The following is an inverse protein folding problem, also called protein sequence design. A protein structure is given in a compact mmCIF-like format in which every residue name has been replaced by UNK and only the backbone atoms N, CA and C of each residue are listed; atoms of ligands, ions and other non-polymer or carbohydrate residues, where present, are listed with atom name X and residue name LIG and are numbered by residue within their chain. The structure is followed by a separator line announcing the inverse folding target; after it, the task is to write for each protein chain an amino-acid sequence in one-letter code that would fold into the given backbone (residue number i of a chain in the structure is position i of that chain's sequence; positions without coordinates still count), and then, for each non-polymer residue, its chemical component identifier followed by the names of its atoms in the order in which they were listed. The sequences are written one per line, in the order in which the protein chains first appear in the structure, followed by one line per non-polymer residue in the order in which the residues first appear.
data_IF_765317601132
#
_entry.id   IF_765317601132
#
_cell.length_a   1.000
_cell.length_b   1.000
_cell.length_c   1.000
_cell.angle_alpha   90.00
_cell.angle_beta   90.00
_cell.angle_gamma   90.00
#
_symmetry.space_group_name_H-M   'P 1'
#
loop_
_entity.id
_entity.type
_entity.pdbx_description
1 polymer ?
#
# COMPACT_ATOMS: atom_id res chain seq x y z
N UNK A 1 6.04 41.24 16.19
CA UNK A 1 6.52 40.04 15.22
C UNK A 1 5.92 39.16 15.20
N UNK A 2 5.75 38.69 14.38
CA UNK A 2 4.33 37.62 14.32
C UNK A 2 4.97 36.32 14.98
N UNK A 3 3.63 36.18 15.57
CA UNK A 3 3.76 34.54 16.16
C UNK A 3 4.08 33.85 14.99
N UNK A 4 5.09 33.09 14.16
CA UNK A 4 4.98 31.60 13.86
C UNK A 4 3.43 31.04 14.13
N UNK A 5 2.98 30.74 12.76
CA UNK A 5 1.65 30.05 13.10
C UNK A 5 1.92 28.42 13.58
N UNK A 6 1.60 27.94 14.37
CA UNK A 6 1.62 27.23 15.20
C UNK A 6 0.57 26.00 14.45
N UNK A 7 1.10 25.73 13.11
CA UNK A 7 0.26 24.63 12.21
C UNK A 7 0.19 23.31 13.56
N UNK A 8 1.09 22.78 13.98
CA UNK A 8 1.03 21.41 14.73
C UNK A 8 0.01 21.79 15.61
N UNK A 9 -0.27 22.92 16.48
CA UNK A 9 -1.47 23.41 17.06
C UNK A 9 -2.61 23.05 16.54
N UNK A 10 -2.75 24.07 15.55
CA UNK A 10 -4.10 23.97 14.61
C UNK A 10 -4.51 22.59 14.16
N UNK A 11 -3.81 21.61 13.44
CA UNK A 11 -3.63 20.75 13.35
C UNK A 11 -4.56 20.02 14.61
N UNK A 12 -3.98 19.50 16.00
CA UNK A 12 -3.89 18.83 16.84
C UNK A 12 -5.71 19.32 17.09
N UNK A 13 -6.07 21.01 17.04
CA UNK A 13 -7.39 21.10 17.33
C UNK A 13 -8.89 20.68 16.40
N UNK A 14 -7.97 20.61 14.74
CA UNK A 14 -8.76 20.56 13.83
C UNK A 14 -9.29 18.88 14.26
N UNK A 15 -8.10 17.34 13.97
CA UNK A 15 -8.47 16.48 14.80
C UNK A 15 -9.53 16.49 15.86
N UNK A 16 -9.00 16.91 17.00
CA UNK A 16 -10.07 17.17 18.13
C UNK A 16 -11.38 17.36 18.00
N UNK A 17 -11.98 18.56 17.47
CA UNK A 17 -13.01 19.15 16.55
C UNK A 17 -13.33 18.32 15.65
N UNK A 18 -13.22 17.24 15.04
CA UNK A 18 -13.87 16.24 14.31
C UNK A 18 -14.16 15.06 15.15
N UNK A 19 -13.56 14.55 16.06
CA UNK A 19 -14.01 13.80 17.19
C UNK A 19 -12.52 12.85 17.26
N UNK A 20 -11.88 13.26 16.59
CA UNK A 20 -10.52 12.46 16.22
C UNK A 20 -9.54 12.61 17.16
N UNK A 21 -8.50 11.58 17.24
CA UNK A 21 -7.36 12.27 18.56
C UNK A 21 -5.99 11.89 17.77
N UNK A 22 -5.21 13.11 18.49
CA UNK A 22 -4.26 13.57 17.75
C UNK A 22 -3.05 12.63 18.37
N UNK A 23 -3.30 12.16 19.63
CA UNK A 23 -2.43 11.74 20.09
C UNK A 23 -2.65 10.06 20.70
N UNK A 24 -1.91 9.67 20.54
CA UNK A 24 -2.05 7.84 21.46
C UNK A 24 -2.11 7.46 23.01
N UNK A 25 -3.24 7.45 23.08
CA UNK A 25 -3.22 6.99 24.62
C UNK A 25 -2.16 5.99 25.28
N UNK A 26 -1.68 6.31 26.56
CA UNK A 26 -0.60 5.66 27.10
C UNK A 26 -0.53 3.85 27.36
N UNK A 27 -2.17 3.21 26.72
CA UNK A 27 -2.19 2.21 26.78
C UNK A 27 -1.82 1.75 25.55
N UNK A 28 -2.06 2.51 24.26
CA UNK A 28 -1.82 1.93 22.87
C UNK A 28 -0.52 2.08 23.17
N UNK A 29 0.59 2.81 22.86
CA UNK A 29 1.91 3.30 23.67
C UNK A 29 2.17 2.02 24.05
N UNK A 30 1.75 1.33 25.26
CA UNK A 30 2.76 0.11 25.90
C UNK A 30 2.20 -0.98 25.19
N UNK A 31 1.28 -1.23 24.37
CA UNK A 31 0.77 -2.35 23.96
C UNK A 31 1.60 -2.38 22.50
N UNK A 32 1.77 -1.44 21.71
CA UNK A 32 2.83 -1.29 20.34
C UNK A 32 3.76 -1.37 21.28
N UNK A 33 4.36 -1.04 21.91
CA UNK A 33 5.94 -1.13 22.62
C UNK A 33 5.90 -2.98 23.43
N UNK A 34 4.92 -3.23 23.14
CA UNK A 34 5.54 -5.19 23.75
C UNK A 34 4.89 -5.81 22.08
N UNK A 35 4.84 -4.92 21.09
CA UNK A 35 4.48 -5.98 20.26
C UNK A 35 5.85 -6.35 19.65
N UNK A 36 5.95 -7.66 19.02
CA UNK A 36 7.12 -8.44 18.07
C UNK A 36 6.49 -8.72 16.75
N UNK A 37 8.06 -8.60 15.97
CA UNK A 37 7.49 -9.07 14.81
C UNK A 37 7.00 -10.54 15.05
N UNK A 38 6.03 -11.13 13.85
CA UNK A 38 5.40 -12.02 14.55
C UNK A 38 5.69 -13.51 14.09
N UNK A 39 6.47 -14.08 14.83
CA UNK A 39 7.07 -15.45 14.31
C UNK A 39 6.09 -15.88 12.98
N UNK A 40 6.53 -16.85 12.23
CA UNK A 40 5.60 -17.37 11.10
C UNK A 40 4.78 -18.39 12.07
N UNK A 41 3.55 -17.97 11.68
CA UNK A 41 2.43 -19.29 12.71
C UNK A 41 2.44 -20.57 11.29
N UNK A 42 3.09 -21.23 11.94
CA UNK A 42 4.08 -22.71 11.35
C UNK A 42 2.70 -23.42 11.61
N UNK A 43 1.30 -23.18 11.70
CA UNK A 43 0.09 -24.03 11.60
C UNK A 43 -0.39 -24.61 10.05
N UNK A 44 0.67 -24.52 9.13
CA UNK A 44 0.23 -25.10 8.01
C UNK A 44 -0.74 -24.28 6.94
N UNK A 45 -0.62 -23.05 7.72
CA UNK A 45 -1.69 -22.63 6.77
C UNK A 45 -1.05 -21.12 5.85
N UNK A 46 0.72 -20.98 6.33
CA UNK A 46 1.08 -19.70 5.92
C UNK A 46 1.93 -20.21 4.61
N UNK A 47 1.48 -19.77 3.42
CA UNK A 47 2.44 -19.74 2.27
C UNK A 47 4.02 -19.32 2.10
N UNK A 48 5.06 -20.17 1.78
CA UNK A 48 5.91 -19.39 1.65
C UNK A 48 6.29 -19.26 -0.02
N UNK A 49 6.10 -17.89 0.48
CA UNK A 49 6.48 -16.66 -1.55
C UNK A 49 7.75 -15.72 -1.38
N UNK A 50 8.74 -16.14 -0.51
CA UNK A 50 9.62 -15.27 -0.63
C UNK A 50 10.36 -15.32 -1.59
N UNK A 51 10.53 -16.77 -2.44
CA UNK A 51 11.44 -16.81 -3.76
C UNK A 51 10.85 -15.35 -4.97
N UNK A 52 9.80 -15.26 -4.38
CA UNK A 52 9.29 -14.68 -5.42
C UNK A 52 9.76 -12.75 -5.55
N UNK A 53 9.91 -12.32 -7.00
CA UNK A 53 10.72 -11.18 -7.16
C UNK A 53 9.39 -10.00 -6.61
N UNK A 54 9.48 -10.26 -5.59
CA UNK A 54 8.57 -9.07 -4.94
C UNK A 54 8.92 -7.70 -4.91
N UNK A 55 8.25 -6.93 -5.28
CA UNK A 55 8.64 -5.43 -5.09
C UNK A 55 7.43 -3.86 -4.43
N UNK A 56 8.06 -3.24 -4.20
CA UNK A 56 6.84 -1.52 -3.78
C UNK A 56 7.38 -0.86 -4.79
N UNK A 57 6.23 0.18 -5.30
CA UNK A 57 6.31 1.16 -5.88
C UNK A 57 5.81 2.69 -4.63
N UNK A 58 6.24 3.31 -4.48
CA UNK A 58 5.76 4.08 -3.14
C UNK A 58 6.45 5.66 -3.46
N UNK A 59 6.04 6.56 -2.60
CA UNK A 59 7.07 7.83 -2.82
C UNK A 59 8.68 7.55 -2.28
N UNK A 60 9.59 8.42 -2.49
CA UNK A 60 10.81 8.30 -2.45
C UNK A 60 11.00 8.37 0.07
N UNK A 61 10.60 9.20 0.06
CA UNK A 61 10.44 8.99 1.40
C UNK A 61 9.16 8.01 2.21
N UNK A 62 8.44 7.62 1.48
CA UNK A 62 7.85 6.15 2.43
C UNK A 62 8.24 5.60 3.10
N UNK A 63 7.39 5.39 4.15
CA UNK A 63 8.82 4.32 5.30
C UNK A 63 7.57 3.02 5.84
N UNK A 64 5.99 3.43 5.74
CA UNK A 64 5.06 2.61 5.64
C UNK A 64 4.84 1.21 4.44
N UNK A 65 6.01 0.69 4.35
CA UNK A 65 4.91 0.39 2.66
C UNK A 65 4.22 -1.19 2.85
N UNK A 66 2.85 -0.61 2.57
CA UNK A 66 1.61 -1.19 3.01
C UNK A 66 1.28 -2.63 1.94
N UNK A 67 2.15 -2.58 0.38
CA UNK A 67 1.73 -3.56 -0.58
C UNK A 67 3.40 -3.71 -1.37
N UNK A 68 3.34 -4.88 -1.54
CA UNK A 68 4.30 -5.61 -2.98
C UNK A 68 3.24 -6.42 -4.10
N UNK A 69 3.32 -6.19 -5.16
CA UNK A 69 3.34 -6.76 -6.05
C UNK A 69 4.08 -8.44 -6.91
N UNK A 70 3.81 -8.96 -7.82
CA UNK A 70 4.92 -9.80 -8.29
C UNK A 70 3.39 -10.55 -9.44
N UNK A 71 3.82 -10.45 -10.58
CA UNK A 71 3.26 -11.30 -11.63
C UNK A 71 3.68 -11.95 -12.51
N UNK A 72 2.54 -13.31 -12.95
CA UNK A 72 3.62 -14.31 -13.65
C UNK A 72 2.72 -14.48 -15.22
N UNK A 73 2.94 -14.47 -16.46
CA UNK A 73 2.41 -14.79 -17.34
C UNK A 73 2.39 -16.86 -17.58
N UNK A 74 1.04 -16.70 -17.56
CA UNK A 74 0.39 -18.19 -18.01
C UNK A 74 -0.11 -18.11 -19.60
N UNK A 75 -0.54 -19.53 -19.71
CA UNK A 75 -0.92 -19.59 -21.32
C UNK A 75 -1.97 -18.77 -21.68
N UNK A 76 -2.22 -18.28 -23.06
CA UNK A 76 -3.23 -17.98 -23.70
C UNK A 76 -2.93 -16.51 -23.32
N UNK A 77 -2.31 -16.08 -22.75
CA UNK A 77 -1.81 -14.60 -22.72
C UNK A 77 -2.64 -13.82 -20.89
N UNK A 78 -3.05 -15.13 -20.79
CA UNK A 78 -3.67 -14.95 -19.05
C UNK A 78 -2.07 -14.24 -17.73
N UNK A 79 -2.69 -13.69 -16.98
CA UNK A 79 -1.70 -12.75 -16.09
C UNK A 79 -2.17 -13.42 -14.61
N UNK A 80 -1.49 -14.00 -13.76
CA UNK A 80 -1.40 -14.48 -12.78
C UNK A 80 -1.07 -12.72 -11.72
N UNK A 81 -1.40 -12.51 -11.34
CA UNK A 81 -1.33 -11.32 -10.45
C UNK A 81 -1.46 -11.52 -9.11
N UNK A 82 -0.51 -11.23 -8.09
CA UNK A 82 -0.44 -11.14 -6.65
C UNK A 82 -0.19 -10.02 -5.74
N UNK A 83 -0.97 -9.95 -4.85
CA UNK A 83 -0.50 -8.73 -4.45
C UNK A 83 -0.90 -8.87 -2.75
N UNK A 84 0.41 -8.43 -2.08
CA UNK A 84 0.76 -8.85 -0.81
C UNK A 84 0.58 -7.56 -0.03
N UNK A 85 -0.12 -7.77 0.66
CA UNK A 85 -0.50 -6.50 1.94
C UNK A 85 0.00 -6.60 3.39
N UNK A 86 0.48 -5.95 3.94
CA UNK A 86 1.17 -5.90 5.18
C UNK A 86 0.01 -6.57 5.92
N UNK A 87 0.10 -7.51 6.77
CA UNK A 87 -1.04 -8.24 8.09
C UNK A 87 -0.85 -7.35 9.06
N UNK A 88 -1.71 -6.27 9.49
CA UNK A 88 -1.60 -5.55 10.09
C UNK A 88 -2.29 -5.87 11.65
N UNK A 89 -3.74 -7.00 11.13
CA UNK A 89 -4.18 -7.48 12.00
C UNK A 89 -3.37 -8.53 13.14
N UNK A 90 -2.67 -9.24 13.06
CA UNK A 90 -1.71 -9.45 13.77
C UNK A 90 -0.62 -8.68 14.95
N UNK A 91 -0.63 -7.20 14.67
CA UNK A 91 0.05 -6.95 15.47
C UNK A 91 -1.13 -5.40 16.51
N UNK A 92 -2.17 -5.62 15.78
CA UNK A 92 -3.13 -4.77 16.42
C UNK A 92 -4.93 -5.41 16.68
N UNK A 93 -4.57 -6.75 17.99
CA UNK A 93 -5.59 -7.45 18.26
C UNK A 93 -6.71 -6.38 18.29
N UNK A 94 -7.64 -7.46 17.88
CA UNK A 94 -9.38 -6.82 18.30
C UNK A 94 -9.72 -6.56 19.95
N UNK A 95 -10.28 -5.43 20.08
CA UNK A 95 -10.73 -5.16 21.81
C UNK A 95 -9.18 -4.48 22.47
N UNK A 96 -8.25 -4.54 21.68
CA UNK A 96 -6.68 -4.13 22.46
C UNK A 96 -7.24 -2.57 22.02
N UNK A 97 -6.32 -2.02 22.58
CA UNK A 97 -6.05 -0.39 23.45
C UNK A 97 -5.55 0.72 21.51
N UNK A 98 -4.68 -0.04 21.00
CA UNK A 98 -4.25 0.06 19.82
C UNK A 98 -5.18 0.31 18.89
N UNK A 99 -5.98 -0.99 18.70
CA UNK A 99 -7.55 -1.25 18.38
C UNK A 99 -8.42 0.03 18.53
N UNK A 100 -8.65 0.04 19.89
CA UNK A 100 -9.72 1.22 19.70
C UNK A 100 -9.14 2.60 19.57
N UNK A 101 -7.96 3.15 19.29
CA UNK A 101 -7.80 4.04 18.45
C UNK A 101 -7.83 4.09 17.24
N UNK A 102 -7.51 2.95 16.22
CA UNK A 102 -7.69 3.05 15.25
C UNK A 102 -8.87 2.84 15.18
N UNK A 103 -9.84 2.02 15.80
CA UNK A 103 -11.19 2.72 15.16
C UNK A 103 -11.72 3.91 15.54
N UNK A 104 -11.18 4.70 16.63
CA UNK A 104 -11.76 5.75 16.44
C UNK A 104 -11.01 7.37 15.66
N UNK A 105 -9.57 6.76 15.28
CA UNK A 105 -9.36 7.78 14.26
C UNK A 105 -9.45 7.24 12.68
N UNK A 106 -10.06 5.87 12.14
CA UNK A 106 -10.02 5.42 10.91
C UNK A 106 -9.23 5.69 9.98
N UNK A 107 -8.59 6.23 10.14
CA UNK A 107 -7.64 6.55 8.94
C UNK A 107 -6.27 7.02 9.20
N UNK A 108 -5.30 7.37 8.90
CA UNK A 108 -4.08 8.06 9.04
C UNK A 108 -4.11 9.53 8.53
N UNK A 109 -4.06 10.69 9.10
CA UNK A 109 -4.46 11.57 8.64
C UNK A 109 -3.45 12.88 8.55
N UNK A 110 -3.39 13.29 7.14
CA UNK A 110 -2.03 14.01 6.43
C UNK A 110 -2.44 15.08 6.14
N UNK A 111 -1.52 15.79 7.28
CA UNK A 111 -1.67 17.68 7.24
C UNK A 111 -0.58 18.21 6.43
N UNK A 112 -0.88 19.41 6.24
CA UNK A 112 0.51 20.50 6.44
C UNK A 112 1.65 20.48 7.07
N UNK A 113 0.88 19.79 8.64
CA UNK A 113 1.77 20.55 9.77
C UNK A 113 2.77 18.86 10.10
N UNK A 114 1.85 17.88 9.55
CA UNK A 114 2.76 16.64 10.04
C UNK A 114 1.69 15.72 9.85
N UNK A 115 1.30 14.40 9.95
CA UNK A 115 1.22 12.91 9.66
C UNK A 115 0.63 12.62 11.49
N UNK A 116 -0.96 12.31 11.65
CA UNK A 116 -1.63 11.93 12.61
C UNK A 116 -1.82 10.48 12.25
N UNK A 117 -0.69 9.73 12.51
CA UNK A 117 -1.00 8.14 12.09
C UNK A 117 -1.90 6.97 12.45
N UNK A 118 -2.55 6.06 11.84
CA UNK A 118 -3.69 5.67 12.57
C UNK A 118 -3.22 4.67 13.74
N UNK A 119 -1.89 3.99 13.25
CA UNK A 119 -1.35 3.12 14.56
C UNK A 119 0.01 3.85 14.85
N UNK A 120 0.68 3.40 15.86
CA UNK A 120 1.94 3.64 16.48
C UNK A 120 3.24 3.01 15.18
N UNK A 121 4.11 4.28 15.27
CA UNK A 121 4.92 4.30 14.88
C UNK A 121 5.58 3.27 14.43
N UNK A 122 5.92 2.16 15.29
CA UNK A 122 6.91 1.11 15.49
C UNK A 122 5.85 0.01 14.68
N UNK A 123 4.54 -0.13 15.13
CA UNK A 123 3.26 -1.23 14.32
C UNK A 123 3.58 -0.51 12.34
N UNK A 124 3.54 0.41 12.08
CA UNK A 124 2.94 0.85 10.87
C UNK A 124 4.69 0.87 10.34
N UNK A 125 5.74 1.82 10.50
CA UNK A 125 6.52 1.72 10.23
C UNK A 125 8.04 0.82 10.08
N UNK A 126 7.77 -0.05 10.84
CA UNK A 126 8.69 -0.80 11.04
C UNK A 126 8.13 -2.62 11.36
N UNK A 127 7.02 -2.64 11.93
CA UNK A 127 6.98 -4.43 11.92
C UNK A 127 5.81 -4.72 11.21
N UNK A 128 4.96 -3.81 10.69
CA UNK A 128 4.02 -4.39 9.24
C UNK A 128 4.60 -3.89 8.30
N UNK A 129 5.21 -3.00 8.69
CA UNK A 129 6.30 -2.11 6.70
C UNK A 129 6.75 -3.34 6.34
N UNK A 130 6.27 -3.58 4.81
CA UNK A 130 7.19 -4.64 4.37
C UNK A 130 8.40 -4.07 3.20
N UNK A 131 9.42 -3.61 3.86
CA UNK A 131 10.81 -3.20 3.85
C UNK A 131 11.64 -3.88 3.23
N UNK A 132 12.83 -3.33 1.87
CA UNK A 132 13.41 -4.39 1.19
C UNK A 132 14.03 -5.17 2.16
N UNK A 133 14.19 -6.08 1.78
CA UNK A 133 14.87 -7.18 1.88
C UNK A 133 14.68 -8.06 3.59
N UNK A 134 13.32 -7.51 3.99
CA UNK A 134 12.78 -7.89 5.05
C UNK A 134 11.77 -9.14 4.43
N UNK A 135 11.68 -10.51 5.84
CA UNK A 135 10.46 -11.37 5.68
C UNK A 135 9.50 -10.60 6.66
N UNK A 136 8.22 -11.13 5.98
CA UNK A 136 7.13 -10.16 6.47
C UNK A 136 5.91 -10.95 6.14
N UNK A 137 5.34 -11.31 7.19
CA UNK A 137 3.59 -11.68 6.77
C UNK A 137 2.80 -10.79 6.24
N UNK A 138 1.97 -11.36 4.94
CA UNK A 138 1.23 -10.53 4.13
C UNK A 138 -0.06 -11.40 4.20
N UNK A 139 -1.13 -10.72 3.93
CA UNK A 139 -2.25 -11.10 2.63
C UNK A 139 -1.70 -10.98 1.46
N UNK A 140 -2.03 -12.21 0.89
CA UNK A 140 -1.78 -12.02 -0.36
C UNK A 140 -3.37 -12.02 -1.25
N UNK A 141 -3.74 -11.71 -1.93
CA UNK A 141 -4.86 -11.47 -3.22
C UNK A 141 -4.11 -12.04 -4.12
N UNK A 142 -4.49 -13.36 -4.66
CA UNK A 142 -3.99 -13.93 -6.06
C UNK A 142 -5.17 -14.27 -7.05
N UNK A 143 -4.99 -13.24 -8.12
CA UNK A 143 -5.82 -13.26 -9.30
C UNK A 143 -5.18 -13.58 -10.56
N UNK A 144 -5.84 -14.25 -11.10
CA UNK A 144 -5.89 -14.73 -12.58
C UNK A 144 -6.82 -13.44 -13.61
N UNK A 145 -6.12 -12.71 -14.45
CA UNK A 145 -6.32 -11.57 -15.23
C UNK A 145 -6.15 -11.92 -16.71
N UNK A 146 -7.22 -11.51 -17.54
CA UNK A 146 -7.27 -12.29 -18.66
C UNK A 146 -7.04 -11.43 -19.65
N UNK A 147 -6.48 -11.63 -20.77
CA UNK A 147 -6.11 -10.55 -21.73
C UNK A 147 -6.85 -8.92 -22.00
N UNK A 148 -8.32 -9.19 -21.92
CA UNK A 148 -8.93 -8.13 -21.92
C UNK A 148 -9.42 -7.44 -20.51
N UNK A 149 -8.64 -7.80 -19.62
CA UNK A 149 -8.37 -6.98 -18.00
C UNK A 149 -9.24 -7.19 -17.13
N UNK A 150 -10.32 -8.38 -17.58
CA UNK A 150 -11.25 -9.51 -16.78
C UNK A 150 -10.46 -9.98 -15.83
N UNK A 151 -10.69 -9.81 -14.60
CA UNK A 151 -10.43 -10.93 -13.24
C UNK A 151 -11.31 -12.32 -13.18
N UNK A 152 -11.01 -12.98 -13.43
CA UNK A 152 -11.39 -14.76 -13.99
C UNK A 152 -11.55 -15.60 -12.58
N UNK A 153 -10.60 -15.41 -11.68
CA UNK A 153 -10.24 -16.20 -10.61
C UNK A 153 -9.38 -15.44 -9.40
N UNK A 154 -9.79 -15.47 -8.24
CA UNK A 154 -9.28 -14.86 -7.09
C UNK A 154 -9.46 -15.61 -6.17
N UNK A 155 -8.18 -15.64 -5.56
CA UNK A 155 -8.04 -15.97 -3.73
C UNK A 155 -7.46 -15.16 -2.58
N UNK A 156 -7.62 -15.55 -1.31
CA UNK A 156 -7.28 -14.58 -0.76
C UNK A 156 -6.47 -15.42 0.64
N UNK A 157 -5.20 -15.45 1.41
CA UNK A 157 -4.07 -16.19 1.47
C UNK A 157 -3.38 -15.91 2.42
N UNK A 158 -3.09 -16.12 3.42
CA UNK A 158 -1.71 -15.34 4.45
C UNK A 158 -0.25 -15.98 3.51
N UNK A 159 0.29 -15.47 3.70
CA UNK A 159 1.59 -15.75 2.75
C UNK A 159 3.08 -15.22 3.79
N UNK A 160 4.53 -15.85 4.07
CA UNK A 160 5.76 -14.63 3.81
C UNK A 160 6.27 -14.37 2.87
N UNK A 161 6.53 -13.00 2.69
CA UNK A 161 7.17 -12.24 1.71
C UNK A 161 8.08 -11.93 2.11
N UNK A 162 8.81 -11.64 0.97
CA UNK A 162 10.34 -10.93 1.26
C UNK A 162 10.14 -10.02 -0.15
N UNK A 163 10.40 -8.08 0.37
CA UNK A 163 10.26 -7.38 -0.92
C UNK A 163 12.01 -7.39 -1.49
N UNK A 164 12.02 -7.55 -2.48
CA UNK A 164 13.31 -7.37 -3.56
C UNK A 164 14.09 -6.39 -3.61
N UNK A 165 12.89 -4.96 -4.47
CA UNK A 165 12.95 -3.38 -4.44
C UNK A 165 12.04 -2.70 -3.41
N UNK A 166 12.41 -1.74 -3.03
CA UNK A 166 12.15 -0.22 -2.97
C UNK A 166 11.87 0.33 -4.24
N UNK A 167 11.16 0.73 -4.75
CA UNK A 167 11.45 1.81 -6.26
C UNK A 167 10.46 2.85 -5.98
N UNK A 168 10.96 3.98 -6.44
CA UNK A 168 10.33 5.16 -6.69
C UNK A 168 8.71 5.41 -7.57
N UNK A 169 7.70 6.11 -7.46
CA UNK A 169 7.03 6.12 -8.36
C UNK A 169 7.56 7.36 -9.19
N UNK A 170 8.04 8.33 -9.22
CA UNK A 170 8.52 8.89 -10.10
C UNK A 170 9.96 8.58 -11.07
N UNK A 171 10.90 7.88 -10.18
CA UNK A 171 11.71 7.03 -11.05
C UNK A 171 11.23 6.06 -11.84
N UNK A 172 10.59 5.07 -11.67
CA UNK A 172 10.34 4.26 -12.29
C UNK A 172 9.14 4.98 -13.72
N UNK A 173 8.16 5.70 -13.60
CA UNK A 173 7.85 6.23 -14.71
C UNK A 173 8.42 6.81 -15.80
N UNK A 174 9.50 7.48 -14.90
CA UNK A 174 10.48 8.59 -16.01
C UNK A 174 11.30 7.33 -16.79
N UNK A 175 11.71 5.94 -16.47
CA UNK A 175 12.17 4.79 -17.02
C UNK A 175 11.24 4.45 -18.01
N UNK A 176 9.87 4.09 -17.75
CA UNK A 176 8.76 3.73 -18.52
C UNK A 176 8.31 4.30 -19.75
N UNK A 177 8.56 5.63 -19.44
CA UNK A 177 9.01 6.73 -20.22
C UNK A 177 9.75 7.37 -21.52
N UNK A 178 11.14 6.26 -21.02
CA UNK A 178 12.17 6.36 -21.75
C UNK A 178 13.12 7.72 -21.67
N UNK A 179 12.98 8.49 -20.70
CA UNK A 179 13.36 9.68 -20.16
C UNK A 179 14.59 9.66 -19.31
N UNK A 180 15.20 8.85 -18.73
CA UNK A 180 16.04 8.11 -18.09
C UNK A 180 16.73 6.99 -17.95
N UNK A 181 18.01 6.96 -18.16
CA UNK A 181 18.81 5.50 -17.95
C UNK A 181 17.64 4.27 -17.11
N UNK A 182 18.06 2.88 -17.32
CA UNK A 182 17.40 2.28 -16.40
C UNK A 182 17.79 1.83 -15.14
N UNK A 183 16.83 1.90 -13.94
CA UNK A 183 17.62 1.81 -12.64
C UNK A 183 18.11 0.85 -12.22
N UNK A 184 19.40 1.16 -10.97
CA UNK A 184 19.79 0.43 -10.52
C UNK A 184 19.75 -0.77 -10.04
N UNK A 185 18.52 -0.80 -9.19
CA UNK A 185 17.54 -1.94 -8.96
C UNK A 185 17.22 -3.02 -10.05
N UNK A 186 16.94 -2.46 -11.31
CA UNK A 186 16.93 -3.34 -12.68
C UNK A 186 17.90 -5.01 -13.03
N UNK A 187 19.44 -4.21 -12.58
CA UNK A 187 20.47 -4.62 -12.79
C UNK A 187 21.24 -5.92 -11.02
N UNK A 188 20.02 -5.35 -10.39
CA UNK A 188 21.08 -5.79 -8.96
C UNK A 188 19.70 -7.40 -8.63
N UNK A 189 18.40 -6.87 -9.34
CA UNK A 189 17.15 -7.89 -8.64
C UNK A 189 16.75 -8.93 -9.97
N UNK A 190 17.14 -10.19 -9.94
CA UNK A 190 17.10 -10.57 -11.28
C UNK A 190 15.53 -10.62 -11.43
N UNK A 191 15.12 -10.13 -12.89
CA UNK A 191 13.49 -10.53 -13.36
C UNK A 191 12.73 -9.10 -12.98
N UNK A 192 13.67 -8.15 -12.23
CA UNK A 192 12.89 -7.10 -11.92
C UNK A 192 12.15 -5.92 -13.07
N UNK A 193 13.06 -6.07 -14.34
CA UNK A 193 12.54 -5.64 -15.65
C UNK A 193 11.65 -6.11 -16.32
N UNK A 194 11.57 -7.27 -16.12
CA UNK A 194 10.40 -8.29 -16.80
C UNK A 194 9.00 -7.77 -16.03
N UNK A 195 9.46 -8.67 -14.47
CA UNK A 195 8.04 -7.87 -13.67
C UNK A 195 7.34 -6.18 -14.20
N UNK A 196 8.62 -5.43 -13.92
CA UNK A 196 7.78 -3.99 -14.11
C UNK A 196 6.78 -3.95 -15.31
N UNK A 197 7.91 -4.65 -16.37
CA UNK A 197 6.85 -4.19 -17.75
C UNK A 197 5.96 -5.00 -17.76
N UNK A 198 5.75 -6.09 -17.02
CA UNK A 198 4.43 -6.76 -17.17
C UNK A 198 3.66 -6.26 -16.30
N UNK A 199 3.57 -5.80 -14.80
CA UNK A 199 3.11 -5.02 -14.33
C UNK A 199 1.71 -3.88 -15.35
N UNK A 200 3.22 -3.28 -16.00
CA UNK A 200 2.59 -1.71 -16.76
C UNK A 200 1.68 -2.18 -18.04
N UNK A 201 1.76 -2.86 -18.54
CA UNK A 201 1.01 -3.89 -19.45
C UNK A 201 -0.52 -4.13 -19.07
N UNK A 202 -0.09 -4.85 -17.86
CA UNK A 202 -0.91 -5.63 -17.35
C UNK A 202 -2.57 -4.42 -16.45
N UNK A 203 -1.98 -3.16 -15.84
CA UNK A 203 -2.53 -2.41 -15.40
C UNK A 203 -3.28 -1.49 -16.84
N UNK A 204 -2.58 -1.33 -17.80
CA UNK A 204 -3.23 -1.18 -19.27
C UNK A 204 -4.71 -1.86 -19.24
N UNK A 205 -4.17 -3.07 -19.27
CA UNK A 205 -5.55 -3.93 -19.60
C UNK A 205 -6.24 -3.63 -18.66
N UNK A 206 -6.46 -3.64 -17.36
CA UNK A 206 -6.99 -3.69 -16.40
C UNK A 206 -8.14 -2.36 -16.32
N UNK A 207 -7.21 -1.11 -16.54
CA UNK A 207 -7.64 0.29 -17.23
C UNK A 207 -9.08 0.25 -18.16
N UNK A 208 -8.32 -0.61 -19.39
CA UNK A 208 -9.47 -0.09 -20.40
C UNK A 208 -10.70 -1.60 -20.14
N UNK A 209 -10.39 -2.27 -19.54
CA UNK A 209 -11.56 -3.22 -18.87
C UNK A 209 -12.12 -1.92 -17.83
N UNK A 210 -12.02 -1.68 -16.78
CA UNK A 210 -12.78 -0.52 -16.10
C UNK A 210 -13.68 0.36 -16.71
N UNK A 211 -12.60 1.09 -18.09
CA UNK A 211 -13.33 2.23 -18.49
C UNK A 211 -14.36 1.27 -19.52
N UNK A 212 -14.15 0.58 -19.84
CA UNK A 212 -15.65 -0.47 -20.97
C UNK A 212 -16.76 -0.29 -20.12
N UNK A 213 -16.05 -0.90 -18.69
CA UNK A 213 -17.28 -0.86 -17.72
C UNK A 213 -17.94 0.66 -17.21
N UNK A 214 -17.91 1.67 -18.00
CA UNK A 214 -18.05 2.78 -17.17
C UNK A 214 -17.31 3.42 -16.14
N UNK A 215 -15.58 3.23 -15.51
CA UNK A 215 -15.24 3.47 -14.69
C UNK A 215 -15.14 5.37 -15.57
N UNK A 216 -15.24 6.25 -14.19
CA UNK A 216 -14.91 7.75 -14.32
C UNK A 216 -13.26 7.64 -14.04
N UNK A 217 -12.73 8.62 -15.20
CA UNK A 217 -11.53 9.16 -14.51
C UNK A 217 -11.67 10.89 -13.66
N UNK A 218 -12.06 10.95 -12.75
CA UNK A 218 -12.10 11.87 -12.39
C UNK A 218 -10.70 12.97 -11.41
N UNK A 219 -9.79 13.44 -11.90
CA UNK A 219 -8.30 14.07 -11.69
C UNK A 219 -8.68 15.22 -10.80
N UNK A 220 -8.39 14.92 -9.55
CA UNK A 220 -8.77 16.07 -8.39
C UNK A 220 -7.22 16.74 -8.70
N UNK A 221 -6.90 18.27 -8.16
CA UNK A 221 -5.84 18.25 -7.60
C UNK A 221 -4.89 17.88 -6.85
N UNK A 222 -4.02 17.18 -6.61
CA UNK A 222 -3.21 16.96 -5.84
C UNK A 222 -1.91 17.65 -5.70
N UNK A 223 -1.35 18.36 -4.23
CA UNK A 223 -0.36 19.11 -4.12
C UNK A 223 0.49 18.94 -2.86
N UNK A 224 1.89 18.94 -3.23
CA UNK A 224 2.80 18.42 -2.32
C UNK A 224 3.26 20.02 -1.44
N UNK A 225 3.41 19.56 0.00
CA UNK A 225 4.45 20.76 0.85
C UNK A 225 5.37 20.74 0.66
N UNK A 226 6.30 22.24 0.72
CA UNK A 226 7.42 22.10 0.46
C UNK A 226 8.03 22.56 1.83
N UNK A 227 8.92 22.32 2.67
CA UNK A 227 9.50 23.11 4.13
C UNK A 227 11.17 23.17 3.55
N UNK A 228 11.10 24.45 4.64
CA UNK A 228 12.60 24.99 4.83
C UNK A 228 12.69 25.12 6.08
N UNK A 229 13.75 23.92 6.92
CA UNK A 229 14.24 24.23 8.37
C UNK A 229 12.47 23.82 8.85
N UNK A 230 11.93 23.23 8.48
CA UNK A 230 10.41 22.92 9.57
C UNK A 230 9.39 23.98 8.74
N UNK A 231 9.86 25.22 8.36
CA UNK A 231 8.60 26.13 7.45
C UNK A 231 8.19 25.34 6.57
N UNK A 232 6.85 25.53 6.42
CA UNK A 232 6.25 25.66 5.04
C UNK A 232 6.15 26.75 4.17
N UNK A 233 7.37 26.55 3.19
CA UNK A 233 7.36 27.85 2.06
C UNK A 233 6.85 27.64 1.06
N UNK A 234 6.12 26.37 0.49
CA UNK A 234 5.78 26.40 -1.22
C UNK A 234 4.91 24.93 -0.72
N UNK A 235 3.60 25.47 -1.66
CA UNK A 235 2.48 24.07 -2.15
C UNK A 235 2.86 23.41 -3.47
N UNK A 236 3.22 22.80 -3.90
CA UNK A 236 3.69 22.53 -5.14
C UNK A 236 2.56 21.49 -5.62
N UNK A 237 2.33 21.44 -7.48
CA UNK A 237 1.72 20.39 -7.83
C UNK A 237 2.25 18.71 -8.02
N UNK A 238 1.29 17.82 -7.53
CA UNK A 238 2.17 16.50 -7.58
C UNK A 238 0.80 15.91 -8.66
N UNK A 239 1.52 15.89 -9.71
CA UNK A 239 0.53 15.31 -10.59
C UNK A 239 0.72 14.09 -10.57
N UNK A 240 -0.26 12.87 -11.23
CA UNK A 240 -0.39 11.85 -11.70
C UNK A 240 0.97 11.37 -12.90
N UNK A 241 1.87 10.24 -12.37
CA UNK A 241 2.47 9.58 -13.44
C UNK A 241 2.03 8.43 -13.63
N UNK A 242 2.82 7.63 -15.04
CA UNK A 242 2.22 6.27 -15.19
C UNK A 242 2.31 5.35 -13.80
N UNK A 243 3.67 5.26 -12.90
CA UNK A 243 3.61 4.52 -12.05
C UNK A 243 2.87 4.50 -10.85
N UNK A 244 2.30 5.66 -10.48
CA UNK A 244 0.78 6.12 -9.75
C UNK A 244 -0.18 5.24 -10.77
N UNK A 245 -0.02 5.47 -11.50
CA UNK A 245 -1.19 4.92 -12.27
C UNK A 245 -1.08 3.42 -12.17
N UNK A 246 -0.32 2.88 -12.39
CA UNK A 246 -0.59 1.53 -12.53
C UNK A 246 -0.80 0.78 -11.38
N UNK A 247 0.15 1.11 -9.69
CA UNK A 247 -0.31 1.16 -8.91
C UNK A 247 -1.63 0.97 -8.41
N UNK A 248 -2.03 2.14 -9.00
CA UNK A 248 -3.68 2.71 -8.61
C UNK A 248 -4.42 1.32 -8.93
N UNK A 249 -4.22 0.69 -10.76
CA UNK A 249 -5.03 -0.46 -11.40
C UNK A 249 -4.88 -1.37 -10.62
N UNK A 250 -3.95 -2.01 -10.26
CA UNK A 250 -3.49 -3.25 -9.30
C UNK A 250 -3.96 -3.13 -8.23
N UNK A 251 -4.07 -2.22 -7.54
CA UNK A 251 -5.09 -2.38 -6.13
C UNK A 251 -6.62 -2.15 -5.81
N UNK A 252 -7.00 -1.48 -7.42
CA UNK A 252 -8.36 -1.43 -7.54
C UNK A 252 -8.79 -3.26 -7.80
N UNK A 253 -8.17 -3.61 -8.54
CA UNK A 253 -8.25 -5.15 -9.19
C UNK A 253 -8.55 -5.75 -8.05
N UNK A 254 -7.36 -5.71 -7.01
CA UNK A 254 -7.18 -6.39 -5.85
C UNK A 254 -8.63 -6.33 -4.98
N UNK A 255 -8.67 -5.11 -4.65
CA UNK A 255 -9.70 -4.42 -3.71
C UNK A 255 -11.05 -5.12 -4.59
N UNK A 256 -11.30 -5.31 -5.80
CA UNK A 256 -12.99 -5.78 -6.49
C UNK A 256 -12.49 -7.17 -6.09
N UNK A 257 -11.48 -7.70 -5.94
CA UNK A 257 -11.35 -9.07 -6.06
C UNK A 257 -11.99 -9.65 -4.29
N UNK A 258 -10.77 -9.57 -3.55
CA UNK A 258 -11.17 -8.93 -2.16
C UNK A 258 -13.23 -9.11 -2.10
N UNK A 259 -13.45 -7.67 -2.52
CA UNK A 259 -15.17 -7.50 -2.51
C UNK A 259 -16.11 -8.76 -2.78
N UNK A 260 -15.81 -9.15 -4.20
CA UNK A 260 -16.72 -9.98 -4.53
C UNK A 260 -16.10 -11.43 -3.73
N UNK A 261 -15.23 -11.85 -2.96
CA UNK A 261 -15.06 -13.18 -1.86
C UNK A 261 -15.58 -12.82 -0.73
N UNK A 262 -15.62 -11.45 0.18
CA UNK A 262 -16.58 -11.16 0.98
C UNK A 262 -18.22 -11.26 0.65
N UNK A 263 -18.32 -10.90 -0.68
CA UNK A 263 -19.74 -10.78 -0.93
C UNK A 263 -20.43 -12.41 -1.02
N UNK A 264 -19.40 -12.99 -1.84
CA UNK A 264 -19.87 -14.74 -1.73
C UNK A 264 -20.08 -15.76 -0.35
N UNK A 265 -18.71 -15.12 0.31
CA UNK A 265 -18.60 -15.99 2.29
C UNK A 265 -20.48 -15.56 2.51
N UNK A 266 -20.59 -14.04 2.57
CA UNK A 266 -21.59 -14.09 3.44
C UNK A 266 -23.02 -14.58 3.24
N UNK A 267 -23.04 -14.91 1.94
CA UNK A 267 -24.68 -15.59 1.03
C UNK A 267 -24.64 -16.80 2.15
N UNK A 268 -23.55 -17.55 1.77
CA UNK A 268 -23.04 -18.44 2.61
C UNK A 268 -23.14 -19.15 4.14
N UNK A 269 -23.45 -17.59 4.64
CA UNK A 269 -23.24 -17.64 6.17
C UNK A 269 -24.79 -17.24 6.47
N UNK A 270 -25.72 -16.75 5.90
CA UNK A 270 -27.13 -16.74 5.91
C UNK A 270 -28.06 -17.81 5.83
N UNK A 271 -27.63 -19.00 4.92
CA UNK A 271 -28.38 -19.89 4.65
C UNK A 271 -28.07 -21.56 5.60
#
# INVERSE_FOLDING_TARGET
MDPLIDLQLFAQEAMRARGLLPEFSAAALREAGAAQNPAPDRRGQIRDLRALTWFSIDNDDTRDLDQLSVAEALPDGVTRLLVAVADVDVLAPLGGAVDAHAATNTTSVYTAAGIFPMLPEVLSTDLSSLHEGQERLAVVVEMQVATDGTVAESQVYRALVCNRAKLAYDAVSAWLDGTVPPLPQLAAVPGLEEQLRLHDALAGNLRQWRQSRGALNMNTISVRPVFDDGVLIDLRPDPRNRAKDLIADLMIAANGAVARIGAQIDQHAVD
#
